data_IF_039576831209
#
_entry.id   IF_039576831209
#
_cell.length_a   1.000
_cell.length_b   1.000
_cell.length_c   1.000
_cell.angle_alpha   90.00
_cell.angle_beta   90.00
_cell.angle_gamma   90.00
#
_symmetry.space_group_name_H-M   'P 1'
#
loop_
_entity.id
_entity.type
_entity.pdbx_description
1 polymer ?
#
# COMPACT_ATOMS: atom_id res chain seq x y z
N UNK A 1 29.94 5.89 -39.91
CA UNK A 1 29.68 5.43 -38.75
C UNK A 1 30.05 4.17 -37.82
N UNK A 2 31.29 3.33 -38.40
CA UNK A 2 31.95 2.62 -37.50
C UNK A 2 32.67 3.09 -36.35
N UNK A 3 32.97 4.10 -36.57
CA UNK A 3 34.40 4.41 -35.77
C UNK A 3 33.91 5.57 -34.52
N UNK A 4 32.69 5.95 -35.02
CA UNK A 4 31.76 6.45 -33.71
C UNK A 4 31.57 5.61 -32.34
N UNK A 5 31.42 4.16 -32.96
CA UNK A 5 30.91 2.93 -32.12
C UNK A 5 32.04 2.06 -31.61
N UNK A 6 33.56 2.68 -32.48
CA UNK A 6 34.80 1.94 -31.75
C UNK A 6 35.32 2.74 -30.74
N UNK A 7 34.94 4.50 -31.02
CA UNK A 7 35.14 5.16 -29.72
C UNK A 7 34.46 4.84 -28.36
N UNK A 8 33.06 4.73 -29.09
CA UNK A 8 32.16 4.62 -27.58
C UNK A 8 32.96 3.22 -26.80
N UNK A 9 33.15 2.21 -27.16
CA UNK A 9 33.36 0.81 -26.83
C UNK A 9 34.52 0.86 -25.80
N UNK A 10 35.46 1.98 -26.81
CA UNK A 10 36.89 2.19 -26.07
C UNK A 10 37.15 2.97 -24.91
N UNK A 11 35.61 4.03 -24.64
CA UNK A 11 35.35 4.75 -23.00
C UNK A 11 34.55 3.51 -22.39
N UNK A 12 33.42 2.95 -22.91
CA UNK A 12 32.95 1.81 -21.71
C UNK A 12 34.24 1.19 -21.13
N UNK A 13 35.22 0.41 -21.92
CA UNK A 13 36.44 -0.03 -21.14
C UNK A 13 37.20 0.68 -19.98
N UNK A 14 37.35 1.76 -20.34
CA UNK A 14 38.43 2.58 -19.58
C UNK A 14 37.79 2.78 -18.04
N UNK A 15 36.37 2.85 -17.95
CA UNK A 15 35.66 3.79 -16.40
C UNK A 15 35.92 1.99 -16.24
N UNK A 16 35.84 0.63 -16.81
CA UNK A 16 35.86 -0.48 -15.66
C UNK A 16 37.59 -0.89 -15.10
N UNK A 17 38.09 -0.44 -15.53
CA UNK A 17 39.57 -1.14 -14.42
C UNK A 17 40.25 -0.22 -13.90
N UNK A 18 39.42 0.41 -12.83
CA UNK A 18 39.66 0.85 -11.72
C UNK A 18 39.13 -0.89 -10.51
N UNK A 19 40.92 -0.91 -10.23
CA UNK A 19 40.42 -1.93 -9.62
C UNK A 19 40.16 -1.92 -8.36
N UNK A 20 39.46 -2.88 -7.61
CA UNK A 20 38.47 -2.45 -5.91
C UNK A 20 39.50 -2.38 -5.48
N UNK A 21 39.89 -1.59 -4.33
CA UNK A 21 40.42 -1.82 -3.68
C UNK A 21 40.05 -1.16 -1.91
N UNK A 22 39.80 -2.45 -1.07
CA UNK A 22 39.73 -2.53 0.08
C UNK A 22 40.23 -2.11 1.67
N UNK A 23 39.43 -1.29 2.03
CA UNK A 23 39.87 -1.05 3.33
C UNK A 23 39.84 -1.65 4.01
N UNK A 24 41.21 -2.32 5.01
CA UNK A 24 41.02 -3.27 6.30
C UNK A 24 41.51 -2.76 7.44
N UNK A 25 40.69 -2.65 8.30
CA UNK A 25 41.12 -2.09 10.02
C UNK A 25 41.22 -3.49 10.73
N UNK A 26 42.63 -3.91 10.72
CA UNK A 26 42.72 -4.76 12.13
C UNK A 26 42.37 -4.78 13.49
N UNK A 27 42.09 -6.19 14.18
CA UNK A 27 42.25 -5.60 15.46
C UNK A 27 43.12 -4.81 16.60
N UNK A 28 44.34 -4.74 15.85
CA UNK A 28 45.49 -3.92 16.40
C UNK A 28 45.37 -2.40 15.90
N UNK A 29 44.18 -2.22 15.13
CA UNK A 29 44.01 -0.69 14.54
C UNK A 29 45.19 -0.26 13.33
N UNK A 30 45.96 -1.37 12.54
CA UNK A 30 46.58 -0.87 11.56
C UNK A 30 45.46 -1.36 10.87
N UNK A 31 45.36 -0.25 9.45
CA UNK A 31 45.06 -0.23 8.33
C UNK A 31 46.26 -0.30 6.99
N UNK A 32 44.86 -1.33 6.09
CA UNK A 32 45.88 -1.73 5.11
C UNK A 32 44.61 -1.45 3.60
N UNK A 33 45.36 -1.32 2.93
CA UNK A 33 44.78 -1.34 1.57
C UNK A 33 44.99 -2.50 0.69
N UNK A 34 43.95 -3.33 0.60
CA UNK A 34 43.98 -4.79 -0.16
C UNK A 34 43.69 -4.72 -1.33
N UNK A 35 44.55 -4.95 -2.54
CA UNK A 35 44.17 -4.91 -4.27
C UNK A 35 44.60 -6.18 -4.84
N UNK A 36 43.80 -7.05 -4.90
CA UNK A 36 44.31 -8.47 -5.31
C UNK A 36 45.00 -9.13 -4.13
N UNK A 37 45.97 -9.36 -4.62
CA UNK A 37 47.05 -10.04 -3.92
C UNK A 37 48.28 -8.71 -3.43
N UNK A 38 47.87 -8.05 -3.47
CA UNK A 38 48.88 -6.81 -2.85
C UNK A 38 48.25 -5.91 -1.77
N UNK A 39 48.73 -5.70 -0.77
CA UNK A 39 48.74 -4.94 0.28
C UNK A 39 49.22 -3.94 0.37
N UNK A 40 48.68 -2.78 0.62
CA UNK A 40 49.43 -1.32 0.78
C UNK A 40 49.21 -1.08 2.66
N UNK A 41 50.09 -0.63 3.08
CA UNK A 41 50.35 0.61 4.33
C UNK A 41 50.50 1.41 4.22
N UNK A 42 49.41 2.66 4.54
CA UNK A 42 49.51 4.13 4.27
C UNK A 42 50.60 4.81 2.64
N UNK A 43 49.92 3.55 1.81
CA UNK A 43 50.35 4.04 0.38
C UNK A 43 51.26 3.48 -0.40
N UNK A 44 52.02 2.66 0.96
CA UNK A 44 53.21 1.87 0.34
C UNK A 44 53.12 0.31 -0.08
N UNK A 45 53.73 -0.29 -0.68
CA UNK A 45 53.45 -1.67 -1.29
C UNK A 45 54.25 -2.37 0.19
N UNK A 46 53.64 -3.06 0.98
CA UNK A 46 54.15 -4.07 1.94
C UNK A 46 54.06 -5.29 1.96
N UNK A 47 53.86 -6.11 0.85
CA UNK A 47 53.34 -7.41 0.57
C UNK A 47 54.39 -8.51 0.72
N UNK A 48 55.74 -7.75 0.31
CA UNK A 48 56.92 -8.81 0.30
C UNK A 48 57.13 -8.91 1.74
N UNK A 49 56.88 -7.72 2.23
CA UNK A 49 57.15 -7.88 4.24
C UNK A 49 55.76 -8.56 5.35
N UNK A 50 54.82 -8.71 4.41
CA UNK A 50 54.03 -9.59 5.75
C UNK A 50 54.25 -10.93 5.28
N UNK A 51 54.14 -11.33 6.32
CA UNK A 51 54.40 -12.95 6.60
C UNK A 51 53.00 -13.52 5.97
N UNK A 52 53.02 -15.17 5.35
CA UNK A 52 51.66 -15.42 5.02
C UNK A 52 50.39 -15.20 5.82
N UNK A 53 50.78 -15.67 6.86
CA UNK A 53 50.22 -16.10 8.31
C UNK A 53 49.16 -14.68 7.78
N UNK A 54 49.96 -13.40 8.15
CA UNK A 54 49.48 -11.91 8.59
C UNK A 54 48.56 -11.64 7.12
N UNK A 55 49.29 -11.71 5.80
CA UNK A 55 48.07 -11.91 4.73
C UNK A 55 47.08 -12.36 4.84
N UNK A 56 47.25 -13.98 5.50
CA UNK A 56 45.58 -14.84 5.70
C UNK A 56 44.43 -14.14 6.60
N UNK A 57 45.12 -13.81 7.73
CA UNK A 57 44.57 -13.02 8.57
C UNK A 57 43.93 -11.64 8.15
N UNK A 58 44.61 -10.52 7.20
CA UNK A 58 44.08 -9.55 6.75
C UNK A 58 42.94 -9.91 5.46
N UNK A 59 43.07 -10.37 4.74
CA UNK A 59 42.11 -11.33 4.02
C UNK A 59 40.86 -11.89 4.61
N UNK A 60 41.50 -12.61 5.66
CA UNK A 60 40.21 -13.10 6.78
C UNK A 60 39.19 -11.77 7.40
N UNK A 61 39.77 -11.13 7.80
CA UNK A 61 39.14 -10.21 7.98
C UNK A 61 38.52 -9.24 7.01
N UNK A 62 38.85 -9.10 5.73
CA UNK A 62 38.53 -8.41 4.79
C UNK A 62 36.99 -9.05 4.12
N UNK A 63 37.26 -10.84 4.41
CA UNK A 63 36.07 -11.67 3.99
C UNK A 63 35.34 -11.53 4.56
N UNK A 64 35.31 -11.94 5.87
CA UNK A 64 34.42 -11.33 7.21
C UNK A 64 33.61 -10.15 7.48
N UNK A 65 34.33 -8.89 6.68
CA UNK A 65 33.41 -7.90 6.52
C UNK A 65 32.10 -7.96 5.37
N UNK A 66 33.18 -8.18 4.06
CA UNK A 66 32.20 -8.38 2.62
C UNK A 66 31.33 -9.76 3.24
N UNK A 67 31.37 -10.02 3.98
CA UNK A 67 30.25 -11.51 4.18
C UNK A 67 29.21 -10.76 4.78
N UNK A 68 29.41 -9.98 6.08
CA UNK A 68 28.72 -9.04 6.87
C UNK A 68 27.63 -8.07 6.10
N UNK A 69 28.30 -7.42 5.56
CA UNK A 69 27.88 -6.38 4.49
C UNK A 69 26.79 -6.82 3.64
N UNK A 70 27.33 -7.91 2.61
CA UNK A 70 26.47 -9.22 1.52
C UNK A 70 25.06 -9.15 2.50
N UNK A 71 25.39 -10.00 3.72
CA UNK A 71 24.00 -10.55 4.50
C UNK A 71 23.41 -9.02 4.69
N UNK A 72 23.92 -8.41 5.34
CA UNK A 72 23.34 -7.00 5.56
C UNK A 72 22.29 -6.60 4.89
N UNK A 73 23.00 -5.99 3.32
CA UNK A 73 22.43 -5.84 2.05
C UNK A 73 21.15 -6.79 1.98
N UNK A 74 20.70 -7.98 2.25
CA UNK A 74 20.32 -9.17 1.41
C UNK A 74 19.17 -8.42 2.80
N UNK A 75 19.36 -8.50 4.15
CA UNK A 75 18.55 -7.95 4.76
C UNK A 75 17.65 -7.02 4.54
N UNK A 76 18.50 -5.94 4.39
CA UNK A 76 17.48 -4.69 4.46
C UNK A 76 16.72 -4.99 2.70
N UNK A 77 17.12 -5.35 1.93
CA UNK A 77 16.04 -5.93 0.88
C UNK A 77 14.89 -6.87 0.93
N UNK A 78 14.95 -7.53 1.74
CA UNK A 78 14.36 -8.38 2.41
C UNK A 78 13.08 -8.02 3.33
N UNK A 79 13.38 -6.51 4.28
CA UNK A 79 13.06 -5.94 4.85
C UNK A 79 12.07 -5.08 4.24
N UNK A 80 12.33 -4.22 3.16
CA UNK A 80 12.14 -3.10 2.75
C UNK A 80 10.79 -4.02 1.85
N UNK A 81 11.23 -4.94 0.94
CA UNK A 81 10.46 -5.99 0.33
C UNK A 81 8.83 -6.47 1.87
N UNK A 82 9.32 -6.89 2.44
CA UNK A 82 8.02 -6.96 3.42
C UNK A 82 7.53 -5.81 3.83
N UNK A 83 8.02 -4.45 3.92
CA UNK A 83 7.51 -3.49 4.15
C UNK A 83 6.68 -2.99 3.15
N UNK A 84 6.89 -3.42 2.17
CA UNK A 84 5.78 -2.62 0.91
C UNK A 84 5.07 -3.66 0.87
N UNK A 85 4.98 -5.20 0.74
CA UNK A 85 3.69 -5.67 1.03
C UNK A 85 3.16 -5.62 2.09
N UNK A 86 3.56 -5.38 3.42
CA UNK A 86 2.56 -4.49 4.41
C UNK A 86 1.70 -3.62 4.25
N UNK A 87 2.28 -2.85 3.69
CA UNK A 87 1.76 -1.62 2.69
C UNK A 87 0.42 -1.54 1.55
N UNK A 88 0.92 -2.88 1.37
CA UNK A 88 -0.15 -2.50 -0.04
C UNK A 88 -1.45 -3.57 1.23
N UNK A 89 -0.96 -4.46 1.72
CA UNK A 89 -1.94 -5.06 2.36
C UNK A 89 -3.17 -4.00 3.44
N UNK A 90 -1.91 -3.29 3.60
CA UNK A 90 -3.08 -1.77 4.48
C UNK A 90 -3.70 -1.20 3.54
N UNK A 91 -3.28 -0.58 2.61
CA UNK A 91 -4.04 -0.11 1.84
C UNK A 91 -5.30 -0.60 1.39
N UNK A 92 -5.21 -1.77 0.79
CA UNK A 92 -6.10 -3.04 0.21
C UNK A 92 -6.95 -3.06 1.57
N UNK A 93 -6.93 -3.30 2.61
CA UNK A 93 -7.98 -3.52 3.50
C UNK A 93 -8.37 -2.19 4.23
N UNK A 94 -8.21 -1.06 4.52
CA UNK A 94 -8.50 0.20 3.66
C UNK A 94 -9.65 0.48 3.28
N UNK A 95 -9.28 0.17 2.39
CA UNK A 95 -9.95 0.49 0.65
C UNK A 95 -11.43 -1.04 0.98
N UNK A 96 -11.11 -1.57 1.74
CA UNK A 96 -12.35 -3.03 1.60
C UNK A 96 -13.18 -2.24 2.89
N UNK A 97 -12.38 -1.77 4.12
CA UNK A 97 -12.82 -1.06 5.55
C UNK A 97 -14.10 -0.21 4.77
N UNK A 98 -14.06 1.24 4.21
CA UNK A 98 -13.75 2.27 3.57
C UNK A 98 -15.59 1.37 2.77
N UNK A 99 -15.28 0.76 1.63
CA UNK A 99 -16.89 -0.26 0.94
C UNK A 99 -17.97 -1.10 1.78
N UNK A 100 -17.12 -1.24 2.86
CA UNK A 100 -18.05 -1.78 3.81
C UNK A 100 -18.97 -0.70 4.42
N UNK A 101 -18.20 0.50 5.03
CA UNK A 101 -18.80 1.45 5.77
C UNK A 101 -20.12 1.96 4.85
N UNK A 102 -19.24 2.54 3.27
CA UNK A 102 -20.35 3.08 2.73
C UNK A 102 -21.57 2.20 2.21
N UNK A 103 -21.43 0.98 2.15
CA UNK A 103 -22.41 0.16 1.99
C UNK A 103 -23.29 -0.04 3.32
N UNK A 104 -22.73 -0.27 4.37
CA UNK A 104 -23.68 0.00 5.77
C UNK A 104 -23.95 1.54 5.75
N UNK A 105 -23.80 2.30 5.61
CA UNK A 105 -24.39 3.31 6.11
C UNK A 105 -25.55 3.81 4.54
N UNK A 106 -25.61 3.50 3.29
CA UNK A 106 -26.54 3.26 2.59
C UNK A 106 -27.72 2.16 2.81
N UNK A 107 -27.49 1.26 3.25
CA UNK A 107 -28.39 0.78 4.38
C UNK A 107 -29.25 0.86 5.02
N UNK A 108 -28.54 1.37 5.76
CA UNK A 108 -29.10 2.25 7.23
C UNK A 108 -29.95 3.69 6.90
N UNK A 109 -29.23 4.32 5.96
CA UNK A 109 -30.14 5.03 5.31
C UNK A 109 -31.61 4.58 4.41
N UNK A 110 -31.55 3.40 3.87
CA UNK A 110 -32.63 2.99 3.48
C UNK A 110 -33.68 2.78 4.06
N UNK A 111 -33.12 1.84 5.02
CA UNK A 111 -33.97 1.17 6.15
C UNK A 111 -34.31 2.77 7.28
N UNK A 112 -33.91 4.01 7.41
CA UNK A 112 -34.39 4.93 7.83
C UNK A 112 -35.31 5.48 7.19
N UNK A 113 -35.52 5.84 5.66
CA UNK A 113 -36.10 6.17 5.05
C UNK A 113 -37.44 5.36 4.74
N UNK A 114 -37.54 3.69 4.33
CA UNK A 114 -38.48 3.10 4.57
C UNK A 114 -39.43 3.45 6.05
N UNK A 115 -38.48 2.81 7.30
CA UNK A 115 -39.51 3.51 8.27
C UNK A 115 -40.11 4.86 8.19
N UNK A 116 -39.75 6.12 8.01
CA UNK A 116 -40.44 7.27 7.68
C UNK A 116 -41.70 7.10 6.58
N UNK A 117 -41.27 6.72 5.84
CA UNK A 117 -42.51 6.46 4.77
C UNK A 117 -43.56 5.63 5.27
N UNK A 118 -43.24 4.47 5.98
CA UNK A 118 -43.82 3.73 6.65
C UNK A 118 -45.39 4.25 7.42
N UNK A 119 -44.03 5.28 8.52
CA UNK A 119 -45.01 5.93 9.60
C UNK A 119 -45.96 7.01 8.98
N UNK A 120 -45.42 7.54 7.79
CA UNK A 120 -45.92 9.08 6.95
C UNK A 120 -47.22 8.29 6.53
N UNK A 121 -47.26 7.21 5.87
CA UNK A 121 -48.12 6.39 5.11
C UNK A 121 -49.45 5.97 6.14
N UNK A 122 -49.42 5.13 7.46
CA UNK A 122 -49.64 4.70 8.10
C UNK A 122 -50.50 5.96 8.82
N UNK A 123 -50.07 7.08 9.12
CA UNK A 123 -50.77 8.13 9.99
C UNK A 123 -51.73 8.92 8.76
N UNK A 124 -51.44 8.81 7.32
CA UNK A 124 -52.19 9.46 6.05
C UNK A 124 -53.45 8.34 6.01
N UNK A 125 -53.32 6.86 6.35
CA UNK A 125 -54.54 6.08 6.57
C UNK A 125 -55.32 6.29 7.54
N UNK A 126 -55.05 6.41 8.51
CA UNK A 126 -55.65 7.08 9.91
C UNK A 126 -56.62 8.31 9.84
N UNK A 127 -55.92 9.49 9.62
CA UNK A 127 -56.30 10.67 8.84
C UNK A 127 -57.66 10.33 8.22
N UNK A 128 -57.18 9.61 6.93
CA UNK A 128 -58.38 9.56 5.56
C UNK A 128 -59.33 8.64 6.56
N UNK A 129 -58.96 7.15 7.70
CA UNK A 129 -60.21 6.67 8.07
C UNK A 129 -61.31 7.53 8.82
N UNK A 130 -60.55 8.36 9.69
CA UNK A 130 -61.22 9.47 10.63
C UNK A 130 -62.16 10.62 9.25
N UNK A 131 -61.59 11.10 8.74
CA UNK A 131 -62.56 12.38 7.81
C UNK A 131 -63.57 11.37 7.02
N UNK A 132 -63.34 10.10 6.95
CA UNK A 132 -64.13 9.49 6.20
C UNK A 132 -65.09 8.95 6.70
N UNK A 133 -64.95 8.52 8.10
CA UNK A 133 -66.16 8.29 9.43
C UNK A 133 -67.21 9.14 9.59
N UNK A 134 -66.38 10.56 9.41
CA UNK A 134 -67.33 11.48 10.02
C UNK A 134 -67.89 12.30 8.71
N UNK A 135 -68.30 11.78 7.62
CA UNK A 135 -68.49 11.90 6.35
C UNK A 135 -68.39 13.08 5.84
N UNK A 136 -67.00 14.08 5.81
CA UNK A 136 -66.67 15.14 5.78
C UNK A 136 -65.93 15.50 4.09
N UNK A 137 -66.13 14.10 3.16
CA UNK A 137 -65.04 13.87 1.86
C UNK A 137 -66.27 14.21 0.98
N UNK A 138 -66.37 15.34 0.34
CA UNK A 138 -66.63 15.28 -0.88
C UNK A 138 -65.93 14.14 -2.44
N UNK A 139 -66.53 13.60 -3.24
CA UNK A 139 -66.09 13.03 -4.60
C UNK A 139 -64.82 13.60 -4.90
N UNK A 140 -64.83 14.55 -4.94
CA UNK A 140 -63.22 15.33 -5.31
C UNK A 140 -62.16 14.77 -4.22
N UNK A 141 -62.26 15.66 -3.15
CA UNK A 141 -61.52 15.53 -1.80
C UNK A 141 -60.90 13.62 -1.87
N UNK A 142 -61.64 13.37 -1.75
CA UNK A 142 -61.84 11.65 -1.56
C UNK A 142 -61.04 11.11 -3.30
N UNK A 143 -60.75 11.38 -4.25
CA UNK A 143 -59.92 10.81 -4.81
C UNK A 143 -58.57 11.71 -4.92
N UNK A 144 -58.04 13.10 -4.26
CA UNK A 144 -57.23 14.09 -3.92
C UNK A 144 -56.55 12.82 -2.87
N UNK A 145 -57.37 12.55 -1.72
CA UNK A 145 -56.51 11.11 -0.84
C UNK A 145 -56.10 10.03 -1.03
N UNK A 146 -56.77 9.37 -2.43
CA UNK A 146 -56.56 8.32 -2.81
C UNK A 146 -55.06 8.19 -3.44
N UNK A 147 -54.84 9.72 -4.31
CA UNK A 147 -53.92 9.69 -5.16
C UNK A 147 -52.63 9.63 -4.19
N UNK A 148 -52.85 10.69 -2.87
CA UNK A 148 -51.36 10.52 -1.81
C UNK A 148 -51.30 9.58 -1.23
N UNK A 149 -52.14 8.59 -0.92
CA UNK A 149 -52.11 7.25 -0.07
C UNK A 149 -51.38 6.73 -1.37
N UNK A 150 -51.44 6.63 -2.88
CA UNK A 150 -50.87 5.81 -3.78
C UNK A 150 -49.68 6.49 -3.92
N UNK A 151 -49.51 7.52 -4.22
CA UNK A 151 -48.11 7.74 -3.71
C UNK A 151 -46.97 7.80 -3.00
N UNK A 152 -47.56 7.73 -1.89
CA UNK A 152 -46.34 6.90 -0.44
C UNK A 152 -46.57 5.37 -0.87
N UNK A 153 -47.40 4.74 -1.21
CA UNK A 153 -47.74 3.11 -1.28
C UNK A 153 -46.83 2.97 -2.24
N UNK A 154 -46.13 3.83 -3.41
CA UNK A 154 -45.21 3.51 -4.24
C UNK A 154 -43.93 3.77 -4.08
N UNK A 155 -43.76 4.92 -3.02
CA UNK A 155 -42.70 5.36 -2.37
C UNK A 155 -42.36 4.40 -1.53
N UNK A 156 -43.13 3.29 -0.77
CA UNK A 156 -43.02 2.29 0.53
C UNK A 156 -42.30 1.13 -0.66
N UNK A 157 -42.72 1.01 -1.19
CA UNK A 157 -42.48 -0.33 -2.59
C UNK A 157 -41.10 -0.13 -2.86
N UNK A 158 -40.66 1.31 -3.21
CA UNK A 158 -39.74 1.35 -3.98
C UNK A 158 -38.46 1.60 -3.00
N UNK A 159 -38.84 2.21 -1.46
CA UNK A 159 -37.21 1.85 -0.66
C UNK A 159 -37.55 0.79 0.33
N UNK A 160 -38.50 -0.04 -0.17
CA UNK A 160 -38.25 -1.97 0.03
C UNK A 160 -37.59 -2.54 -0.72
N UNK A 161 -37.79 -1.95 -1.97
CA UNK A 161 -36.21 -2.45 -2.82
C UNK A 161 -35.47 -1.98 -2.78
N UNK A 162 -34.69 -0.87 -2.15
CA UNK A 162 -33.53 -0.45 -1.83
C UNK A 162 -32.94 -0.76 -0.76
N UNK A 163 -33.58 -1.63 0.36
CA UNK A 163 -33.10 -2.04 1.31
C UNK A 163 -32.37 -3.74 0.82
N UNK A 164 -33.22 -4.27 0.23
CA UNK A 164 -33.14 -6.07 -0.29
C UNK A 164 -32.14 -6.19 -1.10
N UNK A 165 -31.71 -4.62 -2.02
CA UNK A 165 -30.86 -4.79 -2.57
C UNK A 165 -29.20 -4.19 -2.18
#
# INVERSE_FOLDING_TARGET
>A
MKLKYIILVIWIASITSCGSSERVITDSGEVYKVKGNKFYKEGKDVTAELSDSRKEYINAVLERRLKAEKEAEEQEERIKGELEKLQEREKALKQKQKQIEEKTEKREEARKEFFKIKEDLESLKKEYSTIKEKGELSPKAKKKWEKRLNKLELKLKKAELKINN
#
